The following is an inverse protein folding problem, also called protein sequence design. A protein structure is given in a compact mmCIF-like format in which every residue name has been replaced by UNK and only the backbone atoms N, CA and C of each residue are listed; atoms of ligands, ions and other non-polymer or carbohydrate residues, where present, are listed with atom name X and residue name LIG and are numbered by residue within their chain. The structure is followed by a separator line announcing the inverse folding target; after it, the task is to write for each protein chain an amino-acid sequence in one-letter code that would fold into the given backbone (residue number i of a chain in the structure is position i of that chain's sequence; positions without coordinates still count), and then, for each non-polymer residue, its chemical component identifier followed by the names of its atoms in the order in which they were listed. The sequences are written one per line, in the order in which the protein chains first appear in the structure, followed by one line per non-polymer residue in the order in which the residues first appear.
data_IF_231658686537
#
_entry.id   IF_231658686537
#
_cell.length_a   1.000
_cell.length_b   1.000
_cell.length_c   1.000
_cell.angle_alpha   90.00
_cell.angle_beta   90.00
_cell.angle_gamma   90.00
#
_symmetry.space_group_name_H-M   'P 1'
#
loop_
_entity.id
_entity.type
_entity.pdbx_description
1 polymer ?
#
# COMPACT_ATOMS: atom_id res chain seq x y z
N UNK A 1 -5.62 -5.29 -30.67
CA UNK A 1 -6.33 -4.68 -30.38
C UNK A 1 -6.60 -3.60 -29.78
N UNK A 2 -7.32 -2.60 -30.02
CA UNK A 2 -7.26 -1.09 -29.34
C UNK A 2 -8.26 -1.40 -27.99
N UNK A 3 -8.05 -1.71 -27.02
CA UNK A 3 -8.74 -1.05 -25.94
C UNK A 3 -9.36 0.22 -25.92
N UNK A 4 -9.92 0.78 -25.65
CA UNK A 4 -10.27 2.77 -25.96
C UNK A 4 -9.24 2.52 -24.46
N UNK A 5 -8.73 4.36 -25.13
CA UNK A 5 -8.01 5.14 -24.00
C UNK A 5 -8.66 5.26 -22.90
N UNK A 6 -10.16 5.32 -22.81
CA UNK A 6 -11.22 5.63 -21.99
C UNK A 6 -10.83 4.17 -20.54
N UNK A 7 -10.91 3.14 -21.74
CA UNK A 7 -10.53 1.80 -20.42
C UNK A 7 -9.22 1.64 -20.17
N UNK A 8 -8.20 1.96 -20.73
CA UNK A 8 -7.20 2.70 -19.68
C UNK A 8 -6.79 3.16 -18.51
N UNK A 9 -8.10 4.52 -18.76
CA UNK A 9 -7.71 5.28 -17.83
C UNK A 9 -8.61 4.86 -16.23
N UNK A 10 -9.90 4.17 -16.87
CA UNK A 10 -10.30 3.33 -15.44
C UNK A 10 -9.92 2.46 -14.91
N UNK A 11 -8.92 2.26 -15.77
CA UNK A 11 -8.32 0.46 -15.03
C UNK A 11 -6.89 1.00 -13.68
N UNK A 12 -6.66 2.64 -14.34
CA UNK A 12 -5.78 3.00 -13.44
C UNK A 12 -6.64 3.45 -12.55
N UNK A 13 -7.83 4.44 -12.68
CA UNK A 13 -8.28 4.59 -11.48
C UNK A 13 -9.14 3.47 -10.44
N UNK A 14 -9.37 2.67 -10.94
CA UNK A 14 -10.49 1.62 -10.41
C UNK A 14 -9.06 0.99 -9.51
N UNK A 15 -7.93 0.77 -9.81
CA UNK A 15 -6.58 0.12 -9.66
C UNK A 15 -6.20 0.51 -8.46
N UNK A 16 -6.27 2.03 -8.72
CA UNK A 16 -5.65 3.06 -7.67
C UNK A 16 -6.81 2.85 -6.03
N UNK A 17 -7.70 2.68 -6.48
CA UNK A 17 -8.85 2.57 -5.40
C UNK A 17 -8.70 0.74 -4.50
N UNK A 18 -8.36 0.30 -5.43
CA UNK A 18 -8.31 -1.34 -5.22
C UNK A 18 -7.36 -1.10 -4.26
N UNK A 19 -5.88 -0.76 -4.94
CA UNK A 19 -4.60 -0.62 -3.75
C UNK A 19 -4.71 -0.43 -2.83
N UNK A 20 -5.40 1.09 -2.67
CA UNK A 20 -5.62 1.92 -1.27
C UNK A 20 -6.40 0.87 -0.37
N UNK A 21 -7.46 0.20 -0.91
CA UNK A 21 -8.41 -0.45 -0.22
C UNK A 21 -7.69 -1.75 0.36
N UNK A 22 -6.93 -2.37 -0.35
CA UNK A 22 -5.96 -3.37 -0.21
C UNK A 22 -4.85 -2.93 1.05
N UNK A 23 -4.80 -1.57 1.11
CA UNK A 23 -3.85 -1.30 1.87
C UNK A 23 -2.31 -1.22 1.80
N UNK A 24 -2.44 -1.13 0.57
CA UNK A 24 -0.85 -0.71 -0.30
C UNK A 24 -1.04 0.88 -0.31
N UNK A 25 0.37 1.56 -0.05
CA UNK A 25 0.91 2.64 -0.33
C UNK A 25 0.19 3.03 -1.47
N UNK A 26 -0.52 4.22 -2.39
CA UNK A 26 -1.23 4.66 -3.47
C UNK A 26 -0.12 5.22 -4.23
N UNK A 27 0.74 6.02 -3.74
CA UNK A 27 1.95 6.66 -3.91
C UNK A 27 2.80 5.50 -5.25
N UNK A 28 3.09 4.78 -4.29
CA UNK A 28 3.97 3.53 -5.17
C UNK A 28 3.35 3.34 -6.84
N UNK A 29 1.88 3.26 -6.95
CA UNK A 29 1.46 3.57 -8.77
C UNK A 29 2.18 4.25 -9.32
N UNK A 30 2.75 5.68 -9.03
CA UNK A 30 3.49 6.90 -9.68
C UNK A 30 4.92 6.06 -9.71
N UNK A 31 5.65 5.47 -9.04
CA UNK A 31 6.77 5.20 -8.84
C UNK A 31 6.96 3.42 -9.85
N UNK A 32 5.72 2.95 -10.19
CA UNK A 32 5.64 1.81 -11.24
C UNK A 32 5.35 2.16 -12.50
N UNK A 33 4.70 3.87 -12.63
CA UNK A 33 4.82 4.26 -13.91
C UNK A 33 5.98 4.97 -14.60
N UNK A 34 6.62 5.99 -13.69
CA UNK A 34 7.91 6.44 -13.79
C UNK A 34 8.93 5.19 -14.29
N UNK A 35 8.90 3.51 -13.65
CA UNK A 35 10.24 2.69 -14.15
C UNK A 35 9.59 1.89 -15.44
N UNK A 36 8.32 1.97 -15.57
CA UNK A 36 7.62 1.27 -16.72
C UNK A 36 7.99 2.69 -18.14
N UNK A 37 8.49 3.65 -18.06
CA UNK A 37 8.58 4.95 -18.78
C UNK A 37 9.71 4.75 -19.09
N UNK A 38 10.92 4.40 -18.19
CA UNK A 38 12.09 4.24 -18.48
C UNK A 38 12.57 3.25 -19.25
N UNK A 39 11.91 2.01 -19.11
CA UNK A 39 11.76 0.85 -19.71
C UNK A 39 11.40 0.79 -21.30
N UNK A 40 10.20 1.29 -21.18
CA UNK A 40 9.86 1.64 -22.54
C UNK A 40 10.33 2.38 -23.94
N UNK A 41 11.32 3.43 -23.67
CA UNK A 41 13.05 4.32 -24.16
C UNK A 41 13.80 2.97 -24.30
N UNK A 42 13.61 2.06 -24.77
CA UNK A 42 14.48 0.70 -25.15
C UNK A 42 13.79 0.18 -25.84
N UNK A 43 12.49 0.12 -26.26
CA UNK A 43 11.26 -0.34 -27.22
C UNK A 43 11.06 0.56 -28.62
N UNK A 44 10.35 0.09 -29.12
CA UNK A 44 9.87 0.17 -30.51
C UNK A 44 9.10 1.78 -30.66
N UNK A 45 8.66 2.64 -31.23
CA UNK A 45 8.07 3.72 -31.13
C UNK A 45 6.50 3.33 -30.83
N UNK A 46 6.35 4.88 -29.87
CA UNK A 46 5.28 4.91 -28.95
C UNK A 46 4.51 4.45 -30.11
N UNK A 47 3.70 4.92 -31.09
CA UNK A 47 2.62 4.24 -32.07
C UNK A 47 2.32 3.01 -31.90
N UNK A 48 3.27 1.96 -31.67
CA UNK A 48 3.19 0.64 -32.26
C UNK A 48 3.29 -0.15 -30.46
N UNK A 49 3.34 0.59 -29.86
CA UNK A 49 3.20 0.18 -28.06
C UNK A 49 1.30 -0.11 -27.87
N UNK A 50 0.85 -0.79 -27.45
CA UNK A 50 -0.28 -1.17 -27.37
C UNK A 50 -1.31 -0.34 -26.31
N UNK A 51 -0.76 0.39 -25.51
CA UNK A 51 -0.78 1.54 -23.94
C UNK A 51 0.06 2.68 -24.30
N UNK A 52 0.27 3.11 -24.88
CA UNK A 52 1.28 4.44 -24.72
C UNK A 52 0.91 6.07 -24.49
N UNK A 53 0.99 6.18 -22.94
CA UNK A 53 1.08 7.67 -22.49
C UNK A 53 1.48 8.06 -21.31
N UNK A 54 2.38 7.02 -20.18
CA UNK A 54 3.18 7.43 -18.96
C UNK A 54 2.80 8.98 -18.41
N UNK A 55 2.81 9.59 -19.03
CA UNK A 55 3.01 11.00 -18.53
C UNK A 55 1.45 11.55 -17.87
N UNK A 56 0.75 11.21 -19.52
CA UNK A 56 -1.10 11.75 -18.92
C UNK A 56 -1.37 10.76 -18.12
N UNK A 57 -0.58 9.26 -17.97
CA UNK A 57 -1.37 8.90 -16.61
C UNK A 57 -1.14 8.59 -15.23
N UNK A 58 0.70 8.99 -15.31
CA UNK A 58 1.34 9.77 -13.90
C UNK A 58 0.14 11.34 -13.40
N UNK A 59 -0.04 12.36 -14.93
CA UNK A 59 -1.33 13.92 -14.11
C UNK A 59 -1.77 12.74 -13.76
N UNK A 60 -3.09 12.01 -14.05
CA UNK A 60 -4.13 11.32 -13.54
C UNK A 60 -4.09 10.65 -12.53
N UNK A 61 -3.32 10.03 -12.41
CA UNK A 61 -2.94 9.55 -10.88
C UNK A 61 -2.65 10.15 -9.87
N UNK A 62 -1.65 11.21 -10.40
CA UNK A 62 -1.72 12.76 -9.07
C UNK A 62 -3.30 13.19 -8.73
N UNK A 63 -3.61 13.35 -9.62
CA UNK A 63 -5.29 14.43 -9.73
C UNK A 63 -6.14 13.24 -8.61
N UNK A 64 -6.03 12.02 -8.69
CA UNK A 64 -6.69 10.60 -7.84
C UNK A 64 -6.14 10.73 -6.60
N UNK A 65 -4.98 11.26 -6.40
CA UNK A 65 -4.22 10.30 -5.32
C UNK A 65 -4.91 10.93 -3.81
N UNK A 66 -5.32 12.41 -3.44
CA UNK A 66 -6.50 12.51 -2.48
C UNK A 66 -7.28 11.56 -2.19
N UNK A 67 -7.82 11.49 -2.84
CA UNK A 67 -9.24 10.07 -3.19
C UNK A 67 -8.47 8.78 -2.71
N UNK A 68 -7.50 8.39 -3.21
CA UNK A 68 -6.92 7.01 -3.10
C UNK A 68 -6.13 7.15 -1.59
N UNK A 69 -5.91 8.32 -1.15
CA UNK A 69 -5.41 8.03 0.40
C UNK A 69 -6.61 8.37 1.00
N UNK A 70 -7.64 9.15 1.25
CA UNK A 70 -8.54 9.30 1.80
C UNK A 70 -9.24 7.45 1.76
N UNK A 71 -9.00 6.69 0.78
CA UNK A 71 -9.83 5.24 0.87
C UNK A 71 -9.23 4.26 1.47
N UNK A 72 -8.07 4.63 1.73
CA UNK A 72 -7.10 4.05 2.09
C UNK A 72 -7.14 4.08 4.02
N UNK A 73 -7.40 5.74 4.20
CA UNK A 73 -7.62 6.05 5.62
C UNK A 73 -8.97 5.40 5.76
N UNK A 74 -9.91 5.70 5.60
CA UNK A 74 -10.97 4.96 5.52
C UNK A 74 -10.79 3.12 5.66
N UNK A 75 -10.49 2.18 4.77
CA UNK A 75 -9.97 0.91 4.98
C UNK A 75 -9.30 0.42 6.63
N UNK A 76 -10.04 -1.12 6.79
CA UNK A 76 -9.27 -1.19 8.30
C UNK A 76 -8.02 -1.55 8.13
N UNK A 77 -6.99 -0.73 7.46
CA UNK A 77 -5.76 -0.85 7.18
C UNK A 77 -5.04 -0.95 8.86
N UNK A 78 -5.19 -0.10 9.34
CA UNK A 78 -4.60 0.44 10.91
C UNK A 78 -5.30 -0.98 11.93
N UNK A 79 -6.73 -1.39 11.16
CA UNK A 79 -7.14 -2.09 12.78
C UNK A 79 -6.73 -3.80 12.29
N UNK A 80 -5.86 -4.30 11.60
CA UNK A 80 -5.28 -5.98 11.63
C UNK A 80 -4.21 -6.24 12.92
N UNK A 81 -3.97 -5.30 13.32
CA UNK A 81 -3.53 -5.60 14.93
C UNK A 81 -3.67 -4.90 16.22
N UNK A 82 -5.42 -4.08 15.89
CA UNK A 82 -5.99 -3.86 16.99
C UNK A 82 -6.43 -5.17 18.00
N UNK A 83 -6.83 -5.93 17.34
CA UNK A 83 -7.22 -7.32 18.08
C UNK A 83 -6.29 -7.87 18.90
N UNK A 84 -5.32 -7.60 18.33
CA UNK A 84 -3.77 -8.20 19.13
C UNK A 84 -3.76 -7.39 20.26
N UNK A 85 -3.65 -5.95 20.17
CA UNK A 85 -2.95 -5.05 20.85
C UNK A 85 -3.89 -5.35 22.22
N UNK A 86 -5.19 -5.13 21.99
CA UNK A 86 -6.41 -5.43 23.00
C UNK A 86 -6.31 -6.47 23.71
N UNK A 87 -6.20 -7.64 22.94
CA UNK A 87 -5.45 -8.58 23.56
C UNK A 87 -4.49 -8.65 24.51
N UNK A 88 -3.43 -8.44 24.28
CA UNK A 88 -2.12 -8.14 25.05
C UNK A 88 -1.88 -7.14 25.64
N UNK A 89 -3.29 -5.71 26.15
CA UNK A 89 -3.36 -5.11 27.37
C UNK A 89 -4.15 -5.60 28.39
N UNK A 90 -5.46 -6.40 27.72
CA UNK A 90 -6.19 -7.51 28.60
C UNK A 90 -5.31 -8.42 29.59
N UNK A 91 -4.49 -9.07 28.93
CA UNK A 91 -3.61 -9.61 30.17
C UNK A 91 -1.84 -9.09 30.39
N UNK A 92 -2.33 -7.97 29.99
CA UNK A 92 -0.53 -7.49 30.68
C UNK A 92 -0.91 -7.22 32.09
N UNK A 93 -2.29 -7.31 33.10
CA UNK A 93 -1.66 -6.96 34.67
C UNK A 93 -1.13 -8.30 34.88
N UNK A 94 -2.06 -9.78 33.82
CA UNK A 94 -1.53 -11.34 34.40
C UNK A 94 -0.09 -11.45 33.96
N UNK A 95 0.67 -10.59 33.09
CA UNK A 95 2.38 -11.10 32.79
C UNK A 95 3.14 -10.31 33.51
N UNK A 96 2.62 -8.87 34.34
CA UNK A 96 3.33 -7.89 34.62
C UNK A 96 3.38 -8.27 36.28
N UNK A 97 2.89 -9.63 37.16
CA UNK A 97 2.99 -10.40 38.32
C UNK A 97 4.42 -10.60 38.34
N UNK A 98 4.80 -11.11 37.01
CA UNK A 98 5.99 -12.29 36.87
C UNK A 98 7.37 -11.69 36.97
N UNK A 99 7.46 -10.55 36.63
CA UNK A 99 8.92 -9.50 37.38
C UNK A 99 9.44 -8.44 38.37
N UNK A 100 8.48 -8.84 39.44
CA UNK A 100 8.15 -8.31 40.52
C UNK A 100 8.37 -8.84 41.81
N UNK A 101 9.30 -10.29 42.00
CA UNK A 101 9.59 -11.31 42.69
C UNK A 101 11.08 -10.93 43.25
N UNK A 102 11.49 -10.32 43.86
CA UNK A 102 12.91 -10.39 44.02
C UNK A 102 13.68 -11.24 44.70
N UNK A 103 13.33 -12.57 44.31
CA UNK A 103 14.13 -13.59 45.77
C UNK A 103 14.70 -15.18 44.40
N UNK A 104 14.94 -14.48 43.41
CA UNK A 104 15.68 -15.91 42.89
C UNK A 104 16.78 -14.81 42.32
N UNK A 105 18.36 -14.77 42.78
CA UNK A 105 19.85 -14.80 42.88
C UNK A 105 20.16 -16.09 44.20
N UNK A 106 20.14 -16.84 43.70
CA UNK A 106 21.47 -17.88 44.33
C UNK A 106 22.35 -18.65 43.46
N UNK A 107 23.19 -18.45 43.74
CA UNK A 107 24.26 -18.70 42.87
C UNK A 107 24.52 -20.02 42.93
N UNK A 108 24.60 -21.19 42.06
CA UNK A 108 25.01 -22.62 41.41
C UNK A 108 26.65 -22.21 41.20
N UNK A 109 27.04 -23.44 41.94
CA UNK A 109 28.70 -23.84 42.13
C UNK A 109 29.27 -23.75 41.07
#
# INVERSE_FOLDING_TARGET
MPFSRKCESEADYIGLLLMAQACYNPEEAIKMWKRMSKVEKAAPPQFLSTHPNHEARIKKINEWMPEALQKRAESDCLHQFEGFRSTTERFRPLWNYHLADPMVQSPHP
#
